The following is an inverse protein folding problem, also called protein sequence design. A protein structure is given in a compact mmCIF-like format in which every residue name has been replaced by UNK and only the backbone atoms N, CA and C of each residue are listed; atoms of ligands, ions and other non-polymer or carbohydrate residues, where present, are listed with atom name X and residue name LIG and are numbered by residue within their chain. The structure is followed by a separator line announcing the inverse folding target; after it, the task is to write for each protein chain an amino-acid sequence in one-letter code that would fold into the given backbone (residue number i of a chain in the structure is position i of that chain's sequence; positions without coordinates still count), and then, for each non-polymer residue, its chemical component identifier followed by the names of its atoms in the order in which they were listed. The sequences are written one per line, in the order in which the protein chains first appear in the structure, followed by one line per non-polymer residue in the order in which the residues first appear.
data_IF_352822741848
#
_entry.id   IF_352822741848
#
_cell.length_a   1.000
_cell.length_b   1.000
_cell.length_c   1.000
_cell.angle_alpha   90.00
_cell.angle_beta   90.00
_cell.angle_gamma   90.00
#
_symmetry.space_group_name_H-M   'P 1'
#
loop_
_entity.id
_entity.type
_entity.pdbx_description
1 polymer ?
#
# COMPACT_ATOMS: atom_id res chain seq x y z
N UNK A 1 -32.60 -28.89 -11.94
CA UNK A 1 -31.99 -27.90 -12.83
C UNK A 1 -32.16 -26.69 -12.55
N UNK A 2 -31.51 -25.84 -11.98
CA UNK A 2 -31.55 -24.53 -11.96
C UNK A 2 -30.26 -24.05 -11.39
N UNK A 3 -29.49 -22.88 -12.35
CA UNK A 3 -28.48 -22.44 -12.16
C UNK A 3 -28.51 -21.47 -11.43
N UNK A 4 -27.88 -21.22 -10.20
CA UNK A 4 -27.49 -20.19 -9.28
C UNK A 4 -26.31 -19.58 -9.81
N UNK A 5 -26.80 -18.13 -10.02
CA UNK A 5 -25.92 -16.98 -10.18
C UNK A 5 -25.16 -16.57 -9.33
N UNK A 6 -23.75 -16.31 -9.00
CA UNK A 6 -23.20 -16.22 -8.13
C UNK A 6 -22.71 -14.68 -8.29
N UNK A 7 -23.70 -14.10 -7.45
CA UNK A 7 -22.84 -12.34 -7.85
C UNK A 7 -21.96 -12.69 -6.26
N UNK A 8 -21.04 -11.65 -6.46
CA UNK A 8 -19.75 -11.45 -5.45
C UNK A 8 -19.89 -10.37 -4.81
N UNK A 9 -19.52 -10.30 -3.51
CA UNK A 9 -20.00 -9.21 -2.05
C UNK A 9 -18.94 -8.42 -2.29
N UNK A 10 -19.10 -7.43 -3.45
CA UNK A 10 -18.14 -5.82 -3.00
C UNK A 10 -19.71 -5.40 -2.65
N UNK A 11 -20.16 -5.02 -1.59
CA UNK A 11 -20.38 -3.80 -1.13
C UNK A 11 -21.09 -3.92 0.71
N UNK A 12 -20.51 -3.96 1.79
CA UNK A 12 -20.72 -3.90 3.19
C UNK A 12 -19.70 -3.60 3.69
N UNK A 13 -18.93 -2.56 3.49
CA UNK A 13 -17.80 -2.25 4.65
C UNK A 13 -17.42 -0.89 4.01
N UNK A 14 -18.53 0.00 4.92
CA UNK A 14 -18.20 1.95 4.58
C UNK A 14 -19.21 1.79 6.47
N UNK A 15 -18.68 1.35 7.20
CA UNK A 15 -19.05 2.36 8.72
C UNK A 15 -18.06 1.66 9.89
N UNK A 16 -16.60 2.30 9.87
CA UNK A 16 -15.94 2.57 11.32
C UNK A 16 -14.51 3.16 11.00
N UNK A 17 -15.37 4.55 10.54
CA UNK A 17 -14.27 5.68 10.78
C UNK A 17 -14.84 6.46 12.54
N UNK A 18 -14.10 7.06 13.22
CA UNK A 18 -14.60 8.03 14.41
C UNK A 18 -15.04 8.59 13.65
N UNK A 19 -16.22 9.49 14.48
CA UNK A 19 -17.24 9.78 13.84
C UNK A 19 -17.04 11.35 14.01
N UNK A 20 -16.43 12.25 12.91
CA UNK A 20 -15.68 13.28 12.89
C UNK A 20 -14.86 14.44 11.99
N UNK A 21 -15.64 14.06 10.99
CA UNK A 21 -15.41 14.56 9.56
C UNK A 21 -16.67 14.38 8.11
N UNK A 22 -17.69 15.28 8.71
CA UNK A 22 -18.37 15.21 7.78
C UNK A 22 -19.46 16.36 7.57
N UNK A 23 -19.08 17.51 6.09
CA UNK A 23 -19.53 18.57 5.30
C UNK A 23 -18.87 19.00 4.48
N UNK A 24 -19.11 18.43 3.22
CA UNK A 24 -20.90 18.59 2.75
C UNK A 24 -20.50 18.00 0.97
N UNK A 25 -21.67 17.31 1.02
CA UNK A 25 -21.76 16.46 -0.95
C UNK A 25 -23.80 17.39 -0.92
N UNK A 26 -23.62 18.03 -1.88
CA UNK A 26 -24.50 18.28 -2.32
C UNK A 26 -24.72 18.40 -3.89
N UNK A 27 -25.81 17.59 -4.71
CA UNK A 27 -25.63 17.85 -6.06
C UNK A 27 -25.17 18.26 -7.17
N UNK A 28 -24.96 17.44 -8.26
CA UNK A 28 -25.42 17.92 -9.54
C UNK A 28 -25.47 16.97 -10.39
N UNK A 29 -26.67 16.37 -11.03
CA UNK A 29 -27.10 15.30 -12.07
C UNK A 29 -26.81 16.50 -13.49
N UNK A 30 -26.39 15.50 -14.75
CA UNK A 30 -26.24 15.92 -15.33
C UNK A 30 -25.76 15.14 -16.83
N UNK A 31 -26.66 14.80 -17.70
CA UNK A 31 -26.57 14.35 -18.50
C UNK A 31 -25.78 14.39 -19.54
N UNK A 32 -24.95 13.29 -20.27
CA UNK A 32 -24.68 14.22 -21.91
C UNK A 32 -25.40 14.53 -22.76
N UNK A 33 -25.07 15.52 -23.43
CA UNK A 33 -25.43 15.68 -24.27
C UNK A 33 -23.97 16.12 -25.62
N UNK A 34 -24.32 15.67 -26.73
CA UNK A 34 -23.31 16.07 -27.88
C UNK A 34 -23.66 16.48 -28.56
N UNK A 35 -23.15 17.55 -28.93
CA UNK A 35 -23.26 18.69 -30.35
C UNK A 35 -21.43 18.59 -30.88
N UNK A 36 -21.94 18.65 -32.35
CA UNK A 36 -20.57 18.93 -32.81
C UNK A 36 -20.77 20.25 -33.19
N UNK A 37 -19.53 20.72 -33.80
CA UNK A 37 -18.97 22.26 -33.90
C UNK A 37 -17.25 22.27 -34.41
N UNK A 38 -17.56 22.45 -35.67
CA UNK A 38 -16.54 22.79 -36.24
C UNK A 38 -16.17 24.15 -36.75
N UNK A 39 -14.81 24.48 -37.00
CA UNK A 39 -14.74 25.50 -37.38
C UNK A 39 -13.29 25.96 -37.16
N UNK A 40 -12.30 25.41 -38.18
CA UNK A 40 -10.92 26.28 -38.52
C UNK A 40 -10.26 27.11 -37.33
N UNK A 41 -9.35 27.29 -37.47
CA UNK A 41 -7.59 27.68 -37.91
C UNK A 41 -6.73 27.09 -38.35
N UNK A 42 -6.16 27.89 -39.66
CA UNK A 42 -5.21 26.75 -40.23
C UNK A 42 -3.94 26.94 -40.13
N UNK A 43 -3.18 26.91 -41.00
CA UNK A 43 -0.76 27.14 -40.88
C UNK A 43 -0.21 26.80 -39.86
N UNK A 44 0.96 26.13 -40.23
CA UNK A 44 1.93 25.86 -40.62
C UNK A 44 3.10 24.48 -40.80
N UNK A 45 2.85 23.45 -41.15
CA UNK A 45 3.61 22.37 -41.83
C UNK A 45 5.12 21.96 -40.39
N UNK A 46 4.72 20.94 -40.77
CA UNK A 46 6.34 20.08 -40.66
C UNK A 46 6.60 18.83 -40.89
N UNK A 47 6.53 18.16 -42.09
CA UNK A 47 6.83 16.91 -42.76
C UNK A 47 6.10 15.27 -42.11
N UNK A 48 5.68 15.23 -42.97
CA UNK A 48 5.22 13.42 -42.65
C UNK A 48 6.47 12.81 -42.74
N UNK A 49 6.08 11.56 -42.12
CA UNK A 49 6.90 10.38 -41.62
C UNK A 49 5.78 9.16 -41.61
N UNK A 50 5.04 8.71 -42.98
CA UNK A 50 4.73 7.78 -43.08
C UNK A 50 3.87 7.00 -41.48
N UNK A 51 2.66 7.28 -41.31
CA UNK A 51 1.51 6.83 -40.83
C UNK A 51 1.14 5.53 -40.85
N UNK A 52 1.53 3.97 -40.41
CA UNK A 52 1.32 3.41 -40.46
C UNK A 52 0.22 2.96 -39.04
N UNK A 53 -1.10 2.97 -39.79
CA UNK A 53 -2.25 3.00 -39.16
C UNK A 53 -3.01 1.76 -38.37
N UNK A 54 -1.88 2.22 -37.39
CA UNK A 54 -2.51 0.26 -36.16
C UNK A 54 -3.70 0.94 -35.28
N UNK A 55 -4.84 0.62 -36.43
CA UNK A 55 -6.24 0.52 -35.77
C UNK A 55 -6.42 -0.80 -34.75
N UNK A 56 -6.25 -1.25 -34.20
CA UNK A 56 -7.06 -2.58 -33.25
C UNK A 56 -5.80 -3.04 -32.46
N UNK A 57 -5.52 -2.70 -30.97
CA UNK A 57 -5.73 -3.57 -29.86
C UNK A 57 -6.26 -2.91 -28.28
N UNK A 58 -7.03 -3.81 -28.29
CA UNK A 58 -8.05 -2.92 -27.16
C UNK A 58 -8.03 -2.64 -25.75
N UNK A 59 -8.30 -1.29 -25.78
CA UNK A 59 -8.40 -0.12 -24.23
C UNK A 59 -8.07 -1.48 -23.18
N UNK A 60 -6.69 -1.05 -22.74
CA UNK A 60 -6.33 -1.48 -21.39
C UNK A 60 -6.16 -0.20 -20.49
N UNK A 61 -6.67 0.71 -20.57
CA UNK A 61 -7.22 1.82 -19.68
C UNK A 61 -6.07 3.02 -20.26
N UNK A 62 -7.01 3.90 -20.93
CA UNK A 62 -6.83 5.23 -21.74
C UNK A 62 -6.61 5.85 -19.97
N UNK A 63 -5.36 6.78 -19.47
CA UNK A 63 -5.46 7.44 -18.58
C UNK A 63 -6.46 8.07 -18.37
N UNK A 64 -7.26 8.14 -17.29
CA UNK A 64 -8.03 8.99 -16.62
C UNK A 64 -7.76 10.43 -17.50
N UNK A 65 -8.69 10.90 -19.01
CA UNK A 65 -8.77 12.59 -19.70
C UNK A 65 -10.11 12.92 -18.89
N UNK A 66 -10.19 12.82 -17.45
CA UNK A 66 -11.08 14.09 -16.22
C UNK A 66 -10.71 14.53 -15.35
N UNK A 67 -10.62 15.90 -15.60
CA UNK A 67 -9.57 16.85 -14.74
C UNK A 67 -10.26 16.28 -13.01
N UNK A 68 -10.67 14.81 -12.73
CA UNK A 68 -10.76 14.79 -11.35
C UNK A 68 -9.57 14.86 -10.67
N UNK A 69 -9.08 15.20 -10.40
CA UNK A 69 -7.84 15.10 -9.65
C UNK A 69 -8.00 13.93 -8.54
N UNK A 70 -7.14 12.94 -8.85
CA UNK A 70 -7.19 11.65 -7.82
C UNK A 70 -6.81 12.22 -6.34
N UNK A 71 -7.17 12.54 -5.61
CA UNK A 71 -7.23 12.85 -4.24
C UNK A 71 -5.81 12.94 -3.70
N UNK A 72 -4.91 13.06 -3.87
CA UNK A 72 -3.26 13.16 -3.12
C UNK A 72 -3.65 12.57 -1.62
N UNK A 73 -2.74 11.07 -1.65
CA UNK A 73 -2.33 11.01 -0.33
C UNK A 73 -1.65 12.01 0.73
N UNK A 74 -2.69 12.96 1.08
CA UNK A 74 -2.45 14.06 1.68
C UNK A 74 -2.49 13.86 3.01
N UNK A 75 -1.54 13.17 4.24
CA UNK A 75 -1.68 13.13 5.35
C UNK A 75 -1.35 14.31 5.79
N UNK A 76 -2.23 15.45 6.46
CA UNK A 76 -1.63 16.77 7.16
C UNK A 76 -0.43 16.86 7.89
N UNK A 77 0.14 17.27 7.88
CA UNK A 77 1.46 17.21 8.96
C UNK A 77 1.25 17.63 10.18
N UNK A 78 -0.15 18.20 10.51
CA UNK A 78 -0.63 18.68 11.72
C UNK A 78 -1.39 17.44 12.25
N UNK A 79 -2.52 16.93 11.51
CA UNK A 79 -3.24 15.49 11.35
C UNK A 79 -2.41 14.73 12.16
N UNK A 80 -1.07 14.39 11.78
CA UNK A 80 -0.05 13.04 12.02
C UNK A 80 0.52 13.80 13.28
N UNK A 81 1.12 15.14 13.68
CA UNK A 81 1.34 15.87 15.09
C UNK A 81 0.95 15.43 16.02
N UNK A 82 -0.72 15.60 15.29
CA UNK A 82 -1.56 15.63 16.74
C UNK A 82 -2.32 13.71 16.80
N UNK A 83 -1.83 12.95 15.72
CA UNK A 83 -2.07 11.53 16.16
C UNK A 83 -0.63 10.80 17.36
N UNK A 84 0.35 11.55 16.37
CA UNK A 84 1.77 10.89 17.21
C UNK A 84 1.87 12.13 18.48
N UNK A 85 0.88 12.78 18.99
CA UNK A 85 0.98 12.75 20.48
C UNK A 85 0.11 12.10 20.90
N UNK A 86 -1.01 11.85 20.32
CA UNK A 86 -1.77 10.72 21.28
C UNK A 86 -1.13 9.30 21.60
N UNK A 87 -0.77 8.84 20.69
CA UNK A 87 -0.26 7.08 20.70
C UNK A 87 0.79 6.98 21.57
N UNK A 88 0.64 5.38 22.23
CA UNK A 88 1.86 5.13 23.18
C UNK A 88 2.96 5.09 22.62
N UNK A 89 4.12 5.23 23.39
CA UNK A 89 5.34 5.88 22.98
C UNK A 89 6.47 4.18 23.49
N UNK A 90 7.15 4.00 23.11
CA UNK A 90 8.51 2.86 23.71
C UNK A 90 9.14 4.26 24.86
N UNK A 91 10.04 3.43 25.35
CA UNK A 91 11.29 4.39 26.48
C UNK A 91 11.74 5.33 25.62
N UNK A 92 12.17 5.22 24.27
CA UNK A 92 13.07 5.43 22.91
C UNK A 92 11.85 6.71 22.52
N UNK A 93 11.06 7.04 22.96
CA UNK A 93 9.97 7.75 22.01
C UNK A 93 9.41 7.10 21.14
N UNK A 94 9.88 5.94 20.54
CA UNK A 94 8.60 5.60 19.13
C UNK A 94 7.37 5.61 18.61
N UNK A 95 6.62 6.24 18.22
CA UNK A 95 5.29 5.98 18.27
C UNK A 95 4.94 4.54 17.90
N UNK A 96 3.85 4.01 19.15
CA UNK A 96 3.07 2.73 18.92
C UNK A 96 1.62 3.18 17.99
N UNK A 97 1.51 3.03 16.94
CA UNK A 97 0.49 3.17 15.95
C UNK A 97 0.15 2.03 15.12
N UNK A 98 -1.17 1.85 15.01
CA UNK A 98 -2.09 0.63 14.07
C UNK A 98 -2.59 1.51 13.11
N UNK A 99 -2.84 0.59 12.12
CA UNK A 99 -4.38 1.60 11.05
C UNK A 99 -5.73 0.65 11.13
N UNK A 100 -5.54 -0.60 11.18
CA UNK A 100 -6.56 -1.86 11.69
C UNK A 100 -6.59 -2.36 12.28
N UNK A 101 -6.67 -2.18 13.93
CA UNK A 101 -6.41 -3.47 14.79
C UNK A 101 -7.43 -5.01 14.43
N UNK A 102 -6.26 -5.66 14.61
CA UNK A 102 -7.53 -7.10 14.04
C UNK A 102 -6.96 -7.38 12.65
N UNK A 103 -6.26 -6.80 11.38
CA UNK A 103 -6.11 -7.17 10.00
C UNK A 103 -5.63 -8.11 9.72
N UNK A 104 -6.11 -9.18 9.38
CA UNK A 104 -5.44 -10.38 9.13
C UNK A 104 -3.28 -10.31 8.56
N UNK A 105 -3.44 -9.44 7.58
CA UNK A 105 -1.87 -9.12 7.51
C UNK A 105 -1.30 -8.07 8.20
N UNK A 106 -0.06 -7.82 8.82
CA UNK A 106 0.64 -6.53 9.41
C UNK A 106 1.39 -5.98 8.33
N UNK A 107 1.43 -4.94 8.34
CA UNK A 107 2.94 -4.69 7.65
C UNK A 107 3.98 -3.57 8.60
N UNK A 108 4.66 -4.39 9.50
CA UNK A 108 5.55 -3.61 10.07
C UNK A 108 6.47 -2.90 9.62
N UNK A 109 6.51 -1.59 10.32
CA UNK A 109 7.27 -0.69 10.01
C UNK A 109 8.08 -0.57 11.18
N UNK A 110 9.42 -0.87 10.75
CA UNK A 110 10.41 -1.15 11.98
C UNK A 110 11.42 0.18 11.95
N UNK A 111 10.91 1.15 12.87
CA UNK A 111 11.95 1.98 13.09
C UNK A 111 13.19 2.28 13.99
N UNK A 112 13.08 1.21 14.65
CA UNK A 112 13.79 0.35 16.29
C UNK A 112 15.32 0.05 15.69
N UNK A 113 15.32 -0.05 14.10
CA UNK A 113 16.92 -0.80 13.93
C UNK A 113 16.70 -2.40 14.04
N UNK A 114 17.63 -3.02 13.41
CA UNK A 114 17.44 -4.36 13.38
C UNK A 114 18.58 -5.32 12.54
N UNK A 115 18.33 -6.29 12.40
CA UNK A 115 19.35 -7.29 11.55
C UNK A 115 18.93 -7.63 10.47
N UNK A 116 19.51 -7.54 9.51
CA UNK A 116 18.93 -7.79 7.87
C UNK A 116 19.89 -8.80 7.30
N UNK A 117 19.39 -10.09 6.83
CA UNK A 117 19.91 -11.05 6.43
C UNK A 117 21.69 -11.37 6.87
N UNK A 118 21.61 -11.37 7.95
CA UNK A 118 23.14 -12.04 8.49
C UNK A 118 24.30 -11.38 8.64
N UNK A 119 24.15 -10.26 8.36
CA UNK A 119 25.73 -9.15 8.35
C UNK A 119 24.94 -7.46 8.31
N UNK A 120 25.42 -6.87 9.21
CA UNK A 120 25.28 -5.65 9.28
C UNK A 120 24.16 -5.23 10.36
N UNK A 121 24.47 -4.89 11.05
CA UNK A 121 23.35 -3.84 12.33
C UNK A 121 23.13 -2.66 11.35
N UNK A 122 21.53 -2.54 11.07
CA UNK A 122 20.65 -1.37 11.08
C UNK A 122 20.63 -0.63 12.31
N UNK A 123 21.05 0.57 12.63
CA UNK A 123 20.64 1.23 13.50
C UNK A 123 19.05 2.05 13.25
N UNK A 124 18.84 2.24 14.32
CA UNK A 124 17.24 3.12 14.24
C UNK A 124 17.41 4.48 13.84
N UNK A 125 16.23 4.24 12.69
CA UNK A 125 15.88 5.84 12.08
C UNK A 125 16.01 7.12 13.03
N UNK A 126 16.93 7.93 12.47
CA UNK A 126 16.56 9.23 13.27
C UNK A 126 16.79 10.50 11.92
N UNK A 127 16.31 11.67 12.46
CA UNK A 127 16.46 12.62 11.97
C UNK A 127 17.87 13.74 12.29
N UNK A 128 17.98 13.85 13.19
CA UNK A 128 18.78 14.52 14.00
C UNK A 128 19.68 13.69 14.77
N UNK A 129 20.19 12.57 14.38
CA UNK A 129 21.26 11.64 14.34
C UNK A 129 21.44 11.11 15.69
N UNK A 130 20.32 11.57 16.63
CA UNK A 130 20.15 10.85 18.12
C UNK A 130 19.51 9.51 17.67
N UNK A 131 20.29 8.38 17.75
CA UNK A 131 19.76 7.62 17.32
C UNK A 131 19.63 6.51 18.67
N UNK A 132 19.30 7.37 19.59
CA UNK A 132 18.70 6.73 21.09
C UNK A 132 17.16 7.30 21.65
N UNK A 133 16.73 8.07 20.96
CA UNK A 133 15.73 9.33 21.05
C UNK A 133 14.48 9.28 19.52
N UNK A 134 13.30 9.43 19.68
CA UNK A 134 12.89 10.28 18.77
C UNK A 134 12.23 11.31 19.06
N UNK A 135 12.70 12.06 18.74
CA UNK A 135 12.09 13.62 18.83
C UNK A 135 10.59 14.11 18.28
N UNK A 136 9.91 15.20 18.66
CA UNK A 136 8.63 15.15 18.35
C UNK A 136 8.28 15.00 16.31
N UNK A 137 9.48 15.86 15.91
CA UNK A 137 9.46 15.83 14.67
C UNK A 137 9.19 14.50 13.73
N UNK A 138 10.58 13.90 14.21
CA UNK A 138 10.73 12.60 13.93
C UNK A 138 9.37 11.38 14.43
N UNK A 139 8.85 11.78 15.20
CA UNK A 139 7.47 11.68 15.46
C UNK A 139 6.18 11.47 14.93
N UNK A 140 6.17 12.87 14.44
CA UNK A 140 5.15 13.09 13.42
C UNK A 140 5.67 12.88 11.78
N UNK A 141 6.69 12.54 11.39
CA UNK A 141 7.05 12.08 10.19
C UNK A 141 7.06 10.63 10.11
N UNK A 142 6.91 9.90 11.47
CA UNK A 142 6.82 8.54 11.35
C UNK A 142 5.42 8.33 10.89
N UNK A 143 4.71 8.81 12.10
CA UNK A 143 3.55 8.54 12.11
C UNK A 143 2.77 8.96 10.49
N UNK A 144 2.98 10.08 10.03
CA UNK A 144 2.70 10.67 8.57
C UNK A 144 3.17 9.51 7.42
N UNK A 145 4.20 8.89 7.41
CA UNK A 145 4.78 7.71 6.78
C UNK A 145 3.71 6.58 6.88
N UNK A 146 3.34 6.15 8.06
CA UNK A 146 2.81 5.02 8.06
C UNK A 146 1.12 5.26 8.31
N UNK A 147 0.62 6.34 7.90
CA UNK A 147 -0.43 6.67 7.41
C UNK A 147 -0.93 6.37 6.03
N UNK A 148 0.56 7.37 5.72
CA UNK A 148 0.62 7.51 3.85
C UNK A 148 0.76 5.31 3.04
N UNK A 149 1.31 5.06 3.88
CA UNK A 149 1.44 3.73 3.90
C UNK A 149 -0.11 2.72 3.89
N UNK A 150 -0.92 2.99 4.65
CA UNK A 150 -2.39 2.65 5.50
C UNK A 150 -3.10 3.27 4.19
N UNK A 151 -2.79 4.31 3.50
CA UNK A 151 -3.80 4.84 2.36
C UNK A 151 -2.92 4.34 0.86
N UNK A 152 -2.28 3.72 1.12
CA UNK A 152 -1.75 3.15 -0.23
C UNK A 152 -2.65 1.78 -0.19
N UNK A 153 -2.47 1.26 0.72
CA UNK A 153 -3.13 -0.33 1.32
C UNK A 153 -4.93 -0.47 1.39
N UNK A 154 -5.09 0.77 1.28
CA UNK A 154 -6.78 1.07 1.61
C UNK A 154 -7.24 0.33 0.98
N UNK A 155 -8.13 -0.60 0.95
CA UNK A 155 -9.19 -1.88 0.64
C UNK A 155 -8.55 -2.93 0.81
N UNK A 156 -7.69 -3.33 1.33
CA UNK A 156 -6.94 -4.95 1.48
C UNK A 156 -7.12 -4.98 3.19
N UNK A 157 -7.38 -6.24 3.65
CA UNK A 157 -7.16 -6.65 5.00
C UNK A 157 -6.08 -6.36 5.62
N UNK A 158 -5.43 -5.20 6.13
CA UNK A 158 -4.07 -5.20 6.56
C UNK A 158 -4.34 -4.28 7.94
N UNK A 159 -3.07 -4.34 8.20
CA UNK A 159 -2.62 -3.78 9.73
C UNK A 159 -1.27 -3.09 9.38
N UNK A 160 -1.36 -1.88 8.57
CA UNK A 160 -0.12 -1.13 9.08
C UNK A 160 0.13 -0.85 10.23
N UNK A 161 1.38 -0.56 10.81
CA UNK A 161 1.44 -0.78 12.43
C UNK A 161 3.20 -0.46 12.55
N UNK A 162 3.61 0.34 13.39
CA UNK A 162 4.95 0.65 13.96
C UNK A 162 5.24 0.02 15.48
N UNK A 163 4.10 -0.98 15.75
CA UNK A 163 4.30 -1.61 17.05
C UNK A 163 4.44 -3.19 16.85
N UNK A 164 5.40 -3.45 17.26
CA UNK A 164 5.86 -5.17 16.56
C UNK A 164 4.73 -6.20 17.27
N UNK A 165 4.46 -5.90 18.60
CA UNK A 165 3.45 -6.73 19.36
C UNK A 165 2.15 -6.77 18.89
N UNK A 166 1.78 -5.55 17.77
CA UNK A 166 0.36 -5.40 16.72
C UNK A 166 0.87 -6.50 15.59
N UNK A 167 1.84 -6.22 15.02
CA UNK A 167 2.42 -7.21 13.82
C UNK A 167 2.62 -8.84 13.97
N UNK A 168 3.04 -9.31 15.14
CA UNK A 168 2.77 -10.37 15.46
C UNK A 168 1.58 -11.05 16.09
N UNK A 169 1.00 -10.66 16.49
CA UNK A 169 -0.76 -10.42 16.67
C UNK A 169 -1.25 -10.67 15.98
N UNK A 170 -1.01 -10.44 14.33
CA UNK A 170 -1.57 -10.61 13.56
C UNK A 170 -0.99 -12.19 12.42
N UNK A 171 -2.14 -12.72 11.88
CA UNK A 171 -1.89 -14.09 11.27
C UNK A 171 -0.66 -14.29 10.48
N UNK A 172 -0.22 -13.33 9.65
CA UNK A 172 0.82 -13.02 9.04
C UNK A 172 1.17 -11.56 9.28
N UNK A 173 2.58 -11.53 8.73
CA UNK A 173 3.54 -9.79 9.25
C UNK A 173 4.55 -9.70 8.13
N UNK A 174 4.40 -8.74 7.34
CA UNK A 174 5.61 -8.02 6.42
C UNK A 174 6.92 -7.26 7.66
N UNK A 175 7.67 -7.74 7.13
CA UNK A 175 8.63 -7.08 8.27
C UNK A 175 9.85 -6.26 7.58
N UNK A 176 9.28 -4.67 7.67
CA UNK A 176 10.42 -3.88 6.59
C UNK A 176 11.40 -2.62 8.01
N UNK A 177 12.47 -2.49 7.73
CA UNK A 177 13.13 -1.68 8.30
C UNK A 177 13.43 -0.74 7.80
N UNK A 178 12.83 -0.02 8.74
CA UNK A 178 13.84 2.11 7.79
C UNK A 178 14.55 2.11 9.05
N UNK A 179 15.58 2.87 8.15
CA UNK A 179 17.00 3.25 8.58
C UNK A 179 18.09 3.83 8.01
N UNK A 180 18.46 4.81 8.18
CA UNK A 180 19.91 5.70 7.59
C UNK A 180 20.48 4.93 7.11
N UNK A 181 21.28 3.93 7.49
CA UNK A 181 21.91 3.15 6.99
C UNK A 181 22.10 2.36 5.32
N UNK A 182 20.83 2.23 5.18
CA UNK A 182 20.25 2.74 3.58
C UNK A 182 19.91 3.66 2.88
N UNK A 183 20.55 4.96 3.56
CA UNK A 183 20.74 6.13 2.68
C UNK A 183 19.56 6.34 2.05
N UNK A 184 19.74 6.59 0.59
CA UNK A 184 18.12 6.55 0.10
C UNK A 184 17.03 5.64 -0.83
N UNK A 185 18.26 4.26 -0.44
CA UNK A 185 17.56 2.94 -0.97
C UNK A 185 16.63 2.17 -0.26
N UNK A 186 15.94 1.32 -1.16
CA UNK A 186 15.47 0.14 -0.29
C UNK A 186 15.37 -1.09 -1.05
N UNK A 187 15.21 -2.23 -0.18
CA UNK A 187 15.09 -3.64 -0.87
C UNK A 187 14.32 -4.27 -0.14
N UNK A 188 13.52 -5.13 -0.62
CA UNK A 188 12.47 -6.50 0.12
C UNK A 188 12.78 -7.58 -0.81
N UNK A 189 12.48 -8.61 0.34
CA UNK A 189 12.66 -9.99 -0.21
C UNK A 189 11.24 -9.83 -1.48
N UNK A 190 10.86 -10.93 -2.38
CA UNK A 190 9.48 -10.88 -3.39
C UNK A 190 8.87 -12.28 -2.84
N UNK A 191 7.49 -12.16 -2.49
CA UNK A 191 6.67 -13.22 -2.07
C UNK A 191 6.86 -14.06 -0.75
N UNK A 192 7.00 -13.02 0.17
CA UNK A 192 7.22 -13.61 1.73
C UNK A 192 5.73 -13.20 3.20
N UNK A 193 4.95 -13.14 2.14
CA UNK A 193 3.94 -12.96 2.68
C UNK A 193 3.05 -14.31 3.30
N UNK A 194 3.75 -15.08 4.07
CA UNK A 194 3.35 -16.56 4.39
C UNK A 194 3.69 -17.21 5.72
N UNK A 195 4.93 -16.10 6.37
CA UNK A 195 5.73 -16.56 7.18
C UNK A 195 5.93 -15.32 8.52
N UNK A 196 5.49 -16.31 9.61
CA UNK A 196 6.17 -15.26 10.84
C UNK A 196 7.69 -14.94 10.68
N UNK A 197 7.88 -14.04 10.01
CA UNK A 197 9.91 -13.73 10.00
C UNK A 197 9.94 -13.50 11.12
N UNK A 198 11.15 -14.62 11.46
CA UNK A 198 12.24 -13.98 12.40
C UNK A 198 13.61 -13.52 12.62
N UNK A 199 13.27 -12.25 11.02
CA UNK A 199 13.88 -11.11 10.65
C UNK A 199 13.55 -10.71 9.54
N UNK A 200 13.78 -9.10 9.10
CA UNK A 200 13.18 -8.46 8.47
C UNK A 200 13.49 -8.82 6.93
N UNK A 201 12.20 -8.46 6.03
CA UNK A 201 12.60 -9.39 4.60
C UNK A 201 12.94 -8.21 3.79
N UNK A 202 12.91 -6.91 4.63
CA UNK A 202 13.43 -5.73 3.73
C UNK A 202 13.79 -4.54 4.44
N UNK A 203 14.53 -3.85 3.46
CA UNK A 203 14.64 -1.95 4.29
C UNK A 203 13.79 -1.06 3.57
N UNK A 204 14.15 0.68 3.84
CA UNK A 204 13.84 1.16 3.19
C UNK A 204 14.56 2.02 3.95
N UNK A 205 14.97 2.79 3.20
CA UNK A 205 15.63 4.50 3.30
C UNK A 205 15.21 5.51 4.17
N UNK A 206 15.66 5.53 5.78
CA UNK A 206 15.18 6.64 6.92
C UNK A 206 15.00 8.07 6.09
N UNK A 207 15.74 8.56 4.84
CA UNK A 207 15.43 9.44 4.22
C UNK A 207 14.31 9.43 3.21
N UNK A 208 13.92 8.91 2.77
CA UNK A 208 12.72 8.84 2.21
C UNK A 208 11.53 9.35 3.15
N UNK A 209 11.32 8.64 4.49
CA UNK A 209 10.37 9.25 5.33
C UNK A 209 10.39 10.58 6.05
N UNK A 210 11.70 11.08 6.56
CA UNK A 210 12.20 12.29 7.48
C UNK A 210 12.44 13.08 6.35
N UNK A 211 13.41 13.18 4.98
CA UNK A 211 13.59 14.04 3.81
C UNK A 211 13.36 13.65 3.04
N UNK A 212 12.37 13.50 2.17
CA UNK A 212 11.06 12.88 1.12
C UNK A 212 12.00 14.14 0.07
N UNK A 213 12.71 13.63 -0.92
CA UNK A 213 12.98 14.07 -2.33
C UNK A 213 11.98 14.30 -3.10
N UNK A 214 11.16 14.17 -3.29
CA UNK A 214 9.40 14.07 -4.19
C UNK A 214 8.32 14.24 -4.28
N UNK A 215 7.38 14.21 -4.43
CA UNK A 215 6.14 14.54 -4.53
C UNK A 215 5.59 14.64 -2.86
N UNK A 216 6.22 14.48 -2.19
CA UNK A 216 5.99 14.74 -0.66
C UNK A 216 5.88 13.80 0.18
N UNK A 217 5.64 12.84 -0.30
CA UNK A 217 4.95 11.20 0.42
C UNK A 217 5.89 10.35 0.84
N UNK A 218 6.28 10.65 2.23
CA UNK A 218 7.27 9.85 3.15
C UNK A 218 6.99 8.35 3.29
N UNK A 219 5.59 7.61 2.81
CA UNK A 219 5.21 6.62 2.41
C UNK A 219 5.72 5.58 1.35
N UNK A 220 5.72 6.49 0.38
CA UNK A 220 6.31 5.39 -0.84
C UNK A 220 7.16 4.70 -0.78
N UNK A 221 8.73 5.15 -0.88
CA UNK A 221 9.08 4.03 -0.59
C UNK A 221 9.07 2.63 0.33
N UNK A 222 8.68 2.46 1.49
CA UNK A 222 7.67 1.61 2.11
C UNK A 222 6.98 0.72 1.77
N UNK A 223 6.02 1.37 0.84
CA UNK A 223 4.85 1.28 0.15
C UNK A 223 5.42 0.26 -0.73
N UNK A 224 6.70 0.51 -1.61
CA UNK A 224 7.05 0.25 -2.78
C UNK A 224 8.06 -1.34 -2.32
N UNK A 225 8.42 -0.95 -0.98
CA UNK A 225 9.21 -2.64 -0.82
C UNK A 225 7.94 -3.36 0.19
N UNK A 226 7.00 -3.10 0.60
CA UNK A 226 6.26 -4.19 0.85
C UNK A 226 5.22 -4.51 -0.05
N UNK A 227 5.14 -3.91 -1.08
CA UNK A 227 4.38 -4.75 -2.23
C UNK A 227 5.51 -5.31 -2.93
N UNK A 228 6.66 -5.35 -2.91
CA UNK A 228 7.63 -6.74 -3.20
C UNK A 228 7.35 -8.26 -1.97
N UNK A 229 6.85 -7.93 -0.85
CA UNK A 229 6.87 -9.33 -0.06
C UNK A 229 5.55 -9.77 -0.29
N UNK A 230 4.63 -9.10 -0.67
CA UNK A 230 3.11 -9.44 -1.63
C UNK A 230 3.65 -9.69 -2.83
N UNK A 231 4.82 -9.68 -3.66
CA UNK A 231 5.27 -10.45 -4.45
C UNK A 231 5.00 -9.93 -6.15
N UNK A 232 4.91 -8.54 -5.69
CA UNK A 232 4.98 -7.31 -6.90
C UNK A 232 6.31 -7.55 -7.48
N UNK A 233 6.71 -7.27 -8.57
CA UNK A 233 8.07 -6.94 -9.45
C UNK A 233 8.04 -5.67 -9.82
N UNK A 234 8.91 -4.99 -10.09
CA UNK A 234 9.15 -3.85 -10.90
C UNK A 234 7.89 -3.32 -12.08
N UNK A 235 7.30 -2.41 -11.72
CA UNK A 235 6.48 -1.94 -13.63
C UNK A 235 6.76 -1.02 -14.26
N UNK A 236 6.63 -1.28 -15.01
CA UNK A 236 6.99 -0.74 -16.43
C UNK A 236 6.87 -0.59 -17.96
N UNK A 237 7.11 -0.69 -19.03
CA UNK A 237 7.13 -0.88 -20.44
C UNK A 237 8.52 -1.16 -20.66
N UNK A 238 8.59 -2.53 -22.39
CA UNK A 238 9.86 -2.19 -22.63
C UNK A 238 10.21 -1.80 -23.77
N UNK A 239 11.00 -0.86 -24.01
CA UNK A 239 11.33 0.18 -25.24
C UNK A 239 12.63 -0.39 -25.56
N UNK A 240 12.23 -0.51 -26.86
CA UNK A 240 13.67 -1.05 -27.91
C UNK A 240 14.33 -1.96 -27.31
N UNK A 241 13.12 -3.44 -26.65
CA UNK A 241 13.83 -4.23 -26.07
C UNK A 241 14.19 -4.37 -24.62
N UNK A 242 14.51 -3.56 -23.92
CA UNK A 242 14.69 -2.93 -22.86
C UNK A 242 14.28 -2.66 -21.78
N UNK A 243 13.79 -2.85 -20.22
CA UNK A 243 12.97 -2.78 -19.76
C UNK A 243 12.84 -1.35 -19.20
N UNK A 244 12.04 -0.58 -19.23
CA UNK A 244 12.14 1.16 -18.57
C UNK A 244 10.66 0.63 -17.33
N UNK A 245 11.31 1.20 -16.37
CA UNK A 245 10.27 1.73 -15.21
C UNK A 245 9.61 2.65 -15.55
N UNK A 246 8.44 3.05 -14.90
CA UNK A 246 7.78 4.03 -15.38
C UNK A 246 8.01 5.26 -15.35
N UNK A 247 8.48 5.50 -14.08
CA UNK A 247 9.60 6.78 -13.83
C UNK A 247 10.27 7.57 -15.14
N UNK A 248 10.99 6.64 -15.69
CA UNK A 248 11.81 6.89 -16.79
C UNK A 248 10.66 7.40 -18.82
N UNK A 249 9.62 6.96 -18.22
CA UNK A 249 8.38 7.31 -19.46
C UNK A 249 8.24 8.55 -19.32
N UNK A 250 8.04 9.52 -17.97
CA UNK A 250 8.00 11.31 -17.95
C UNK A 250 6.18 11.87 -18.80
N UNK A 251 5.59 10.48 -19.16
CA UNK A 251 3.96 10.46 -19.75
C UNK A 251 3.13 11.03 -18.29
N UNK A 252 3.16 10.46 -17.44
CA UNK A 252 2.32 10.67 -16.25
C UNK A 252 2.52 11.74 -15.13
N UNK A 253 1.36 12.36 -15.02
CA UNK A 253 1.18 12.84 -13.27
C UNK A 253 1.47 12.36 -12.32
N UNK A 254 0.67 10.65 -12.24
CA UNK A 254 0.39 9.86 -10.76
C UNK A 254 1.65 9.07 -11.37
N UNK A 255 2.40 8.63 -10.40
CA UNK A 255 3.02 7.51 -10.08
C UNK A 255 2.81 5.93 -9.96
N UNK A 256 3.71 4.84 -10.34
CA UNK A 256 3.36 3.82 -9.67
C UNK A 256 3.86 3.01 -8.08
N UNK A 257 3.75 2.89 -7.75
CA UNK A 257 4.49 2.54 -6.57
C UNK A 257 5.61 1.31 -6.66
N UNK A 258 5.28 0.38 -7.58
CA UNK A 258 5.90 -0.75 -8.23
C UNK A 258 7.14 -0.06 -9.41
N UNK A 259 6.75 1.02 -9.70
CA UNK A 259 7.50 1.74 -10.90
C UNK A 259 8.50 2.43 -9.85
N UNK A 260 9.31 3.32 -10.90
CA UNK A 260 10.92 4.24 -9.99
C UNK A 260 9.74 5.33 -9.50
N UNK A 261 11.17 5.92 -8.93
CA UNK A 261 11.07 7.23 -8.51
C UNK A 261 10.98 8.44 -8.85
N UNK A 262 10.30 9.80 -8.68
CA UNK A 262 10.58 10.79 -9.93
C UNK A 262 9.95 12.11 -9.36
N UNK A 263 10.36 13.23 -9.55
CA UNK A 263 10.07 14.29 -9.13
C UNK A 263 8.59 14.98 -10.04
N UNK A 264 8.99 14.39 -11.18
CA UNK A 264 7.65 14.19 -12.66
C UNK A 264 6.38 14.29 -12.15
N UNK A 265 6.19 13.31 -10.63
CA UNK A 265 4.61 12.98 -10.39
C UNK A 265 4.18 13.97 -9.26
N UNK A 266 2.83 14.56 -9.85
CA UNK A 266 2.50 15.93 -8.81
C UNK A 266 1.28 15.25 -8.11
N UNK A 267 0.47 14.22 -8.86
CA UNK A 267 -0.65 13.65 -7.99
C UNK A 267 -0.84 12.39 -6.97
N UNK A 268 0.77 12.01 -6.99
CA UNK A 268 1.21 11.02 -5.87
C UNK A 268 1.60 9.78 -6.48
N UNK A 269 0.92 8.65 -6.12
CA UNK A 269 1.47 7.12 -6.22
C UNK A 269 0.25 6.39 -6.09
N UNK A 270 -0.03 5.18 -7.20
CA UNK A 270 -0.99 4.53 -7.03
C UNK A 270 -0.54 3.13 -7.30
N UNK A 271 -1.30 1.86 -6.74
CA UNK A 271 -1.13 0.20 -7.64
C UNK A 271 -1.47 0.37 -9.11
N UNK A 272 -0.77 0.29 -10.29
CA UNK A 272 -0.87 0.05 -11.31
C UNK A 272 -0.84 -1.41 -11.72
N UNK A 273 -1.81 -1.39 -13.35
CA UNK A 273 -1.77 -2.97 -13.81
C UNK A 273 -0.83 -2.64 -15.01
N UNK A 274 0.76 -2.75 -15.26
CA UNK A 274 1.76 -3.02 -15.87
C UNK A 274 2.62 -3.80 -16.39
N UNK A 275 3.52 -3.93 -16.91
CA UNK A 275 4.47 -4.80 -17.54
C UNK A 275 5.86 -5.25 -16.53
N UNK A 276 5.41 -6.22 -16.15
CA UNK A 276 6.65 -6.43 -14.73
C UNK A 276 7.99 -6.20 -15.72
N UNK A 277 9.54 -6.27 -15.01
CA UNK A 277 10.80 -6.46 -15.24
C UNK A 277 10.87 -7.82 -15.06
N UNK A 278 9.73 -9.08 -15.17
CA UNK A 278 10.28 -10.58 -15.25
C UNK A 278 10.00 -11.08 -16.17
N UNK A 279 8.85 -10.74 -16.40
CA UNK A 279 8.14 -11.57 -18.04
C UNK A 279 7.56 -10.90 -19.26
N UNK A 280 7.83 -9.48 -19.23
CA UNK A 280 6.88 -8.63 -20.26
C UNK A 280 5.46 -9.33 -20.16
N UNK A 281 5.24 -9.98 -18.98
CA UNK A 281 3.74 -10.17 -18.56
C UNK A 281 3.28 -8.93 -17.46
N UNK A 282 1.80 -8.70 -17.19
CA UNK A 282 1.44 -8.14 -16.52
C UNK A 282 0.69 -8.51 -15.18
N UNK A 283 1.35 -7.75 -14.53
CA UNK A 283 1.25 -7.99 -12.77
C UNK A 283 -0.47 -6.83 -12.34
N UNK A 284 -1.36 -7.74 -11.86
CA UNK A 284 -2.73 -7.19 -11.29
C UNK A 284 -2.45 -6.93 -9.74
N UNK A 285 -1.59 -5.86 -9.29
CA UNK A 285 -1.91 -5.81 -7.94
C UNK A 285 -3.03 -5.94 -6.74
N UNK A 286 -4.10 -5.91 -7.29
CA UNK A 286 -5.29 -6.38 -6.53
C UNK A 286 -5.22 -8.07 -6.11
N UNK A 287 -5.09 -8.79 -7.83
CA UNK A 287 -4.96 -10.20 -7.63
C UNK A 287 -3.79 -11.01 -6.90
N UNK A 288 -2.37 -10.11 -6.60
CA UNK A 288 -1.48 -10.58 -6.02
C UNK A 288 -1.93 -10.47 -4.53
N UNK A 289 -2.03 -8.99 -3.95
CA UNK A 289 -2.31 -8.76 -2.87
C UNK A 289 -3.63 -9.48 -2.19
N UNK A 290 -4.49 -10.19 -3.06
CA UNK A 290 -5.89 -11.03 -2.78
C UNK A 290 -5.50 -12.66 -2.69
N UNK A 291 -4.08 -13.12 -3.28
CA UNK A 291 -3.99 -14.31 -3.73
C UNK A 291 -2.45 -14.61 -2.18
N UNK A 292 -1.89 -13.71 -2.12
CA UNK A 292 -1.25 -13.21 -0.79
C UNK A 292 -2.31 -13.46 0.74
N UNK A 293 -3.25 -12.29 0.80
CA UNK A 293 -4.48 -12.50 1.70
C UNK A 293 -4.60 -13.93 1.97
N UNK A 294 -5.13 -15.31 0.57
CA UNK A 294 -5.59 -16.49 0.79
C UNK A 294 -4.66 -17.08 1.02
N UNK A 295 -3.20 -17.27 0.74
CA UNK A 295 -2.45 -18.07 1.42
C UNK A 295 -2.00 -18.00 3.33
N UNK A 296 -2.46 -16.75 3.66
CA UNK A 296 -2.70 -16.80 5.17
C UNK A 296 -3.94 -17.29 5.68
N UNK A 297 -4.38 -18.23 4.92
CA UNK A 297 -5.75 -18.82 5.34
C UNK A 297 -5.13 -19.81 6.50
N UNK A 298 -5.32 -19.90 7.40
CA UNK A 298 -5.31 -21.06 8.61
C UNK A 298 -6.22 -22.32 8.22
N UNK A 299 -6.06 -23.54 8.28
CA UNK A 299 -6.78 -24.43 8.08
C UNK A 299 -7.14 -24.94 9.43
N UNK A 300 -6.64 -25.04 10.48
CA UNK A 300 -7.65 -24.75 11.77
C UNK A 300 -7.39 -23.46 12.18
N UNK A 301 -8.20 -22.68 13.04
CA UNK A 301 -8.11 -21.61 13.83
C UNK A 301 -7.03 -21.61 15.05
N UNK A 302 -5.90 -20.96 15.78
CA UNK A 302 -5.68 -20.77 16.55
C UNK A 302 -4.94 -19.46 16.99
N UNK A 303 -4.52 -19.18 18.33
CA UNK A 303 -3.89 -17.98 18.65
C UNK A 303 -2.72 -17.65 17.86
N UNK A 304 -2.17 -18.56 17.05
CA UNK A 304 -0.85 -18.44 16.31
C UNK A 304 -2.07 -18.01 14.96
N UNK A 305 -2.74 -18.45 14.53
CA UNK A 305 -3.07 -18.09 13.05
C UNK A 305 -4.78 -18.26 13.24
N UNK A 306 -5.19 -16.80 13.46
CA UNK A 306 -6.64 -16.34 13.50
C UNK A 306 -7.74 -16.37 12.11
N UNK A 307 -8.17 -16.73 12.68
CA UNK A 307 -9.68 -16.75 11.82
C UNK A 307 -10.41 -15.74 11.26
N UNK A 308 -10.78 -15.07 10.38
CA UNK A 308 -11.56 -13.61 10.22
C UNK A 308 -13.03 -14.29 10.06
N UNK A 309 -13.22 -13.32 9.90
CA UNK A 309 -15.24 -13.21 10.12
C UNK A 309 -15.86 -14.10 8.88
N UNK A 310 -16.64 -15.33 9.41
CA UNK A 310 -16.92 -16.34 8.83
C UNK A 310 -15.85 -17.47 8.28
N UNK A 311 -14.69 -17.44 8.91
CA UNK A 311 -13.82 -18.63 9.02
C UNK A 311 -14.40 -19.13 9.89
N UNK A 312 -13.84 -20.44 9.76
CA UNK A 312 -14.20 -21.62 10.95
C UNK A 312 -13.08 -22.54 11.21
N UNK A 313 -13.47 -23.26 12.08
CA UNK A 313 -12.53 -24.30 12.96
C UNK A 313 -11.65 -23.82 14.46
N UNK A 314 -12.54 -22.55 14.99
CA UNK A 314 -12.49 -21.97 15.84
C UNK A 314 -12.50 -22.69 17.51
N UNK A 315 -12.13 -22.93 18.34
CA UNK A 315 -12.28 -23.38 19.71
C UNK A 315 -12.90 -22.38 20.86
N UNK A 316 -11.99 -21.32 20.59
CA UNK A 316 -11.95 -20.19 21.55
C UNK A 316 -12.35 -18.89 20.75
N UNK A 317 -12.26 -17.57 21.52
CA UNK A 317 -12.50 -16.54 21.40
C UNK A 317 -11.03 -16.08 20.85
N UNK A 318 -10.07 -16.70 21.44
CA UNK A 318 -8.73 -15.64 20.89
C UNK A 318 -8.11 -16.72 19.92
N UNK A 319 -8.82 -17.55 19.41
CA UNK A 319 -8.79 -17.79 17.81
C UNK A 319 -9.01 -16.97 16.77
N UNK A 320 -10.29 -16.41 17.13
CA UNK A 320 -10.70 -15.18 15.78
C UNK A 320 -9.65 -13.66 16.03
N UNK A 321 -9.85 -13.68 14.72
CA UNK A 321 -9.36 -12.01 14.35
C UNK A 321 -10.01 -11.11 15.95
N UNK A 322 -8.89 -10.30 16.55
CA UNK A 322 -9.52 -8.68 17.15
C UNK A 322 -10.49 -8.47 17.08
N UNK A 323 -11.75 -8.51 17.89
CA UNK A 323 -12.94 -8.34 18.33
C UNK A 323 -13.72 -8.95 17.80
N UNK A 324 -13.53 -10.49 17.13
CA UNK A 324 -14.19 -11.20 16.56
C UNK A 324 -14.53 -12.50 18.15
N UNK A 325 -15.72 -12.78 18.12
CA UNK A 325 -15.82 -14.24 19.14
C UNK A 325 -16.17 -15.57 18.47
N UNK A 326 -15.60 -16.75 19.52
CA UNK A 326 -15.81 -17.66 18.77
C UNK A 326 -17.48 -18.48 18.71
N UNK A 327 -18.18 -18.15 18.07
CA UNK A 327 -19.34 -18.91 17.12
C UNK A 327 -19.31 -20.17 17.54
N UNK A 328 -19.23 -21.78 18.59
CA UNK A 328 -19.47 -22.91 18.59
C UNK A 328 -20.77 -23.58 17.73
N UNK A 329 -20.97 -24.51 16.89
CA UNK A 329 -21.86 -24.95 16.52
C UNK A 329 -21.76 -26.45 16.05
N UNK A 330 -22.80 -27.43 16.39
CA UNK A 330 -22.68 -28.51 16.47
C UNK A 330 -21.98 -28.80 14.71
N UNK A 331 -20.73 -29.44 14.47
CA UNK A 331 -20.17 -29.47 12.91
C UNK A 331 -19.40 -28.49 12.82
N UNK A 332 -19.62 -27.13 13.00
CA UNK A 332 -19.08 -26.25 12.15
C UNK A 332 -18.94 -25.02 13.04
N UNK A 333 -17.76 -24.79 13.53
CA UNK A 333 -17.47 -23.46 14.31
C UNK A 333 -16.74 -22.36 13.66
N UNK A 334 -16.91 -21.35 13.81
CA UNK A 334 -16.57 -20.07 13.13
C UNK A 334 -16.30 -18.77 13.98
N UNK A 335 -15.56 -17.67 13.42
CA UNK A 335 -15.72 -16.03 14.40
C UNK A 335 -16.56 -15.48 13.40
N UNK A 336 -17.08 -14.45 14.36
CA UNK A 336 -18.45 -13.48 14.39
C UNK A 336 -18.42 -12.63 15.28
#
# INVERSE_FOLDING_TARGET
MMLASTTSPRHQLLSAWPAGALVALATLTGACATDELESDLDDTTFEEVDGEAFCGLPHGHEAPSGTEAVARIDVSSSEAALVASRVPRTSAGLPLWESQPGGRVALYLDFGGGYYKGQTYYGPASLDGNKSTFNSEERTAIIRAAMEVAQAYRGYDVNVTTDKNKAVASTAYAWLLVTNDAGTSGRAQIDVIDRRPTNPQGYAGASAVFNPSYSAQRGYLASHELGHMFGLYHTGRYVNGAFKEWSELKWSRTGDFMGGRSSYFTSGYEWMRLQTSESSSYQDPDAVFADAAGRVSCGECNPDCRCGLDEGDCDVDADCMVGLTCVQRSGTDYCR
#
